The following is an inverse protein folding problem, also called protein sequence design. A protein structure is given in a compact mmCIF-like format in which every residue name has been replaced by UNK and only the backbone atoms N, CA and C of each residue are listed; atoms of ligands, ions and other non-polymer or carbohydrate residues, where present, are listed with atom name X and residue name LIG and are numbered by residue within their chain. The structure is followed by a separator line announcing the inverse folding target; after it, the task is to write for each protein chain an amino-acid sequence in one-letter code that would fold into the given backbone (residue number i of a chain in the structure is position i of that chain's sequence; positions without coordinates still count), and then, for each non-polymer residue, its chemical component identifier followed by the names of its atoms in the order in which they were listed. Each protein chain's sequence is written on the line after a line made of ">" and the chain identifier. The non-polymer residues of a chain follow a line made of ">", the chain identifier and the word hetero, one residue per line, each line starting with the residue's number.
data_IF_344200770990
#
_entry.id   IF_344200770990
#
_cell.length_a   1.000
_cell.length_b   1.000
_cell.length_c   1.000
_cell.angle_alpha   90.00
_cell.angle_beta   90.00
_cell.angle_gamma   90.00
#
_symmetry.space_group_name_H-M   'P 1'
#
loop_
_entity.id
_entity.type
_entity.pdbx_description
1 polymer ?
#
# COMPACT_ATOMS: atom_id res chain seq x y z
N UNK A 1 -8.01 12.67 -8.57
CA UNK A 1 -6.54 12.16 -8.43
C UNK A 1 -6.51 10.60 -9.14
N UNK A 2 -7.35 10.02 -8.58
CA UNK A 2 -7.45 8.33 -8.66
C UNK A 2 -7.82 7.74 -9.97
N UNK A 3 -8.65 8.19 -10.59
CA UNK A 3 -8.80 8.05 -11.68
C UNK A 3 -8.45 8.35 -12.91
N UNK A 4 -7.58 9.38 -13.09
CA UNK A 4 -6.86 10.20 -14.36
C UNK A 4 -5.12 10.30 -14.20
N UNK A 5 -5.12 11.22 -12.96
CA UNK A 5 -3.66 11.58 -12.41
C UNK A 5 -2.86 9.94 -12.25
N UNK A 6 -3.55 9.22 -11.07
CA UNK A 6 -2.46 8.36 -10.84
C UNK A 6 -2.66 6.87 -11.82
N UNK A 7 -3.75 6.66 -12.60
CA UNK A 7 -3.29 5.77 -13.86
C UNK A 7 -2.17 6.44 -15.12
N UNK A 8 -2.02 7.43 -15.00
CA UNK A 8 -0.68 8.49 -16.14
C UNK A 8 0.12 7.95 -15.09
N UNK A 9 0.38 8.54 -14.13
CA UNK A 9 1.71 8.48 -13.41
C UNK A 9 2.34 7.06 -13.23
N UNK A 10 1.62 5.93 -13.38
CA UNK A 10 1.64 4.67 -13.17
C UNK A 10 2.32 4.39 -14.58
N UNK A 11 1.75 4.63 -15.66
CA UNK A 11 1.57 4.08 -17.06
C UNK A 11 3.31 4.50 -17.71
N UNK A 12 3.38 5.99 -17.26
CA UNK A 12 4.23 6.52 -17.37
C UNK A 12 5.91 5.98 -16.45
N UNK A 13 5.75 5.54 -15.25
CA UNK A 13 6.60 4.90 -14.48
C UNK A 13 7.37 3.73 -15.06
N UNK A 14 5.94 3.27 -15.82
CA UNK A 14 6.41 1.49 -15.99
C UNK A 14 7.20 1.53 -17.16
N UNK A 15 6.34 2.31 -18.16
CA UNK A 15 7.68 2.67 -19.19
C UNK A 15 9.15 3.38 -19.22
N UNK A 16 9.08 4.19 -18.47
CA UNK A 16 10.00 4.70 -17.85
C UNK A 16 11.43 4.27 -16.98
N UNK A 17 10.60 3.09 -15.95
CA UNK A 17 12.01 2.82 -15.16
C UNK A 17 11.64 1.01 -15.40
N UNK A 18 11.03 0.07 -15.91
CA UNK A 18 10.41 -1.15 -16.16
C UNK A 18 11.05 -1.46 -17.63
N UNK A 19 12.01 -2.71 -17.86
CA UNK A 19 12.48 -3.35 -19.07
C UNK A 19 11.91 -4.78 -18.82
N UNK A 20 11.63 -5.37 -19.91
CA UNK A 20 11.04 -6.60 -19.98
C UNK A 20 12.43 -7.57 -19.13
N UNK A 21 13.81 -7.54 -19.49
CA UNK A 21 15.03 -8.16 -18.55
C UNK A 21 14.72 -7.50 -17.17
N UNK A 22 14.51 -6.40 -16.59
CA UNK A 22 14.53 -5.78 -15.28
C UNK A 22 12.64 -6.70 -15.05
N UNK A 23 11.82 -6.41 -15.07
CA UNK A 23 10.81 -7.29 -14.74
C UNK A 23 11.08 -8.77 -14.61
N UNK A 24 11.77 -9.49 -15.49
CA UNK A 24 12.36 -10.85 -15.42
C UNK A 24 12.60 -11.01 -14.11
N UNK A 25 14.26 -10.02 -14.16
CA UNK A 25 14.85 -10.03 -12.66
C UNK A 25 13.92 -9.63 -11.30
N UNK A 26 13.05 -8.81 -11.22
CA UNK A 26 12.39 -8.62 -10.34
C UNK A 26 11.81 -9.77 -9.95
N UNK A 27 11.54 -10.68 -10.10
CA UNK A 27 10.69 -11.62 -9.70
C UNK A 27 10.77 -12.37 -8.66
N UNK A 28 11.85 -12.21 -7.68
CA UNK A 28 12.31 -12.50 -6.60
C UNK A 28 11.88 -11.59 -5.41
N UNK A 29 12.08 -10.36 -5.71
CA UNK A 29 10.84 -9.49 -4.99
C UNK A 29 9.73 -9.57 -4.80
N UNK A 30 9.25 -9.71 -5.97
CA UNK A 30 7.82 -10.66 -5.91
C UNK A 30 7.36 -11.44 -5.14
N UNK A 31 8.34 -12.68 -4.48
CA UNK A 31 8.26 -13.50 -4.03
C UNK A 31 8.11 -13.18 -2.40
N UNK A 32 8.95 -12.35 -2.10
CA UNK A 32 9.42 -11.73 -0.64
C UNK A 32 7.81 -10.57 -0.54
N UNK A 33 7.81 -10.01 -1.68
CA UNK A 33 6.38 -9.02 -1.00
C UNK A 33 5.55 -9.92 -1.03
N UNK A 34 5.25 -10.98 -1.73
CA UNK A 34 3.80 -11.61 -2.14
C UNK A 34 3.51 -12.68 -0.69
N UNK A 35 4.89 -12.90 -0.32
CA UNK A 35 4.67 -13.92 0.79
C UNK A 35 4.65 -12.76 2.18
N UNK A 36 4.89 -11.78 2.10
CA UNK A 36 5.02 -10.68 3.54
C UNK A 36 3.49 -10.51 3.37
N UNK A 37 2.69 -10.07 2.42
CA UNK A 37 1.16 -10.02 2.41
C UNK A 37 0.52 -11.23 2.78
N UNK A 38 0.79 -12.67 2.46
CA UNK A 38 -0.12 -13.57 2.79
C UNK A 38 0.41 -13.59 4.49
N UNK A 39 1.53 -13.76 5.15
CA UNK A 39 1.95 -14.05 5.98
C UNK A 39 1.62 -12.94 6.72
N UNK A 40 1.48 -11.45 6.20
CA UNK A 40 1.02 -10.58 7.09
C UNK A 40 -0.74 -10.55 6.99
N UNK A 41 -1.87 -10.72 6.42
CA UNK A 41 -2.75 -11.44 6.66
C UNK A 41 -2.91 -12.69 7.50
N UNK A 42 -2.30 -13.67 7.20
CA UNK A 42 -2.70 -14.62 8.31
C UNK A 42 -2.31 -14.49 9.87
N UNK A 43 -1.14 -13.42 10.13
CA UNK A 43 -1.32 -13.22 11.46
C UNK A 43 -2.19 -12.08 11.71
N UNK A 44 -2.32 -11.03 10.96
CA UNK A 44 -3.89 -10.06 11.29
C UNK A 44 -4.79 -10.64 11.54
N UNK A 45 -5.27 -11.57 11.02
CA UNK A 45 -6.43 -12.64 11.08
C UNK A 45 -6.32 -13.35 12.22
N UNK A 46 -5.33 -13.52 12.89
CA UNK A 46 -4.95 -14.39 14.23
C UNK A 46 -4.94 -13.47 15.50
N UNK A 47 -4.54 -12.11 15.15
CA UNK A 47 -4.67 -10.61 16.07
C UNK A 47 -5.96 -10.85 16.31
N UNK A 48 -6.67 -10.48 15.37
CA UNK A 48 -8.60 -10.13 15.35
C UNK A 48 -8.91 -10.87 16.35
N UNK A 49 -9.03 -12.43 15.87
CA UNK A 49 -9.46 -13.40 16.94
C UNK A 49 -9.07 -13.54 18.45
N UNK A 50 -7.68 -13.50 18.58
CA UNK A 50 -6.98 -13.06 19.98
C UNK A 50 -7.54 -12.25 20.72
N UNK A 51 -6.80 -10.97 20.05
CA UNK A 51 -7.55 -9.65 20.53
C UNK A 51 -8.99 -9.06 20.52
N UNK A 52 -10.07 -10.09 19.89
CA UNK A 52 -11.18 -10.29 19.78
C UNK A 52 -11.83 -8.78 19.58
N UNK A 53 -11.18 -8.05 18.34
CA UNK A 53 -11.75 -7.42 17.58
C UNK A 53 -12.96 -6.88 17.13
N UNK A 54 -13.71 -5.52 17.38
CA UNK A 54 -14.88 -5.53 17.65
C UNK A 54 -15.46 -5.78 15.69
N UNK A 55 -16.45 -5.90 15.50
CA UNK A 55 -17.05 -6.13 14.36
C UNK A 55 -17.00 -5.07 13.73
N UNK A 56 -16.82 -4.54 12.43
CA UNK A 56 -16.94 -3.42 11.82
C UNK A 56 -15.18 -2.94 12.10
N UNK A 57 -14.68 -3.14 12.73
CA UNK A 57 -13.12 -2.88 12.60
C UNK A 57 -11.83 -3.43 11.94
N UNK A 58 -12.22 -5.07 11.98
CA UNK A 58 -12.08 -6.14 11.86
C UNK A 58 -11.16 -6.31 10.27
N UNK A 59 -11.86 -5.70 9.27
CA UNK A 59 -11.65 -5.45 7.79
C UNK A 59 -10.55 -4.74 7.75
N UNK A 60 -10.48 -3.52 8.47
CA UNK A 60 -9.59 -2.11 8.89
C UNK A 60 -8.42 -2.64 9.25
N UNK A 61 -8.67 -2.77 10.52
CA UNK A 61 -7.51 -3.82 11.54
C UNK A 61 -6.48 -4.84 10.58
N UNK A 62 -7.52 -5.38 10.06
CA UNK A 62 -6.13 -5.85 9.11
C UNK A 62 -5.62 -5.13 7.81
N UNK A 63 -6.40 -4.68 7.20
CA UNK A 63 -6.03 -3.69 6.10
C UNK A 63 -5.13 -2.69 6.48
N UNK A 64 -4.79 -1.99 7.78
CA UNK A 64 -3.59 -1.24 8.44
C UNK A 64 -2.09 -2.31 8.40
N UNK A 65 -2.46 -2.94 9.15
CA UNK A 65 -1.37 -4.01 9.25
C UNK A 65 -0.70 -4.29 7.64
N UNK A 66 -1.32 -4.98 6.83
CA UNK A 66 -0.58 -5.75 5.76
C UNK A 66 -0.62 -4.56 4.61
N UNK A 67 -1.45 -3.75 4.32
CA UNK A 67 -1.61 -3.12 2.92
C UNK A 67 -0.86 -1.19 3.75
N UNK A 68 -0.43 -1.12 2.37
CA UNK A 68 0.29 0.41 2.74
C UNK A 68 -0.09 2.11 1.92
N UNK A 69 -0.10 2.91 2.32
CA UNK A 69 -0.14 4.00 1.33
C UNK A 69 0.97 4.57 0.66
N UNK A 70 1.24 3.67 -0.44
CA UNK A 70 2.77 3.40 -1.36
C UNK A 70 2.63 4.84 -2.30
N UNK A 71 1.09 4.79 -2.98
CA UNK A 71 1.04 6.37 -3.56
C UNK A 71 1.21 7.74 -3.08
N UNK A 72 0.61 7.59 -2.31
CA UNK A 72 0.64 9.41 -1.50
C UNK A 72 1.57 9.34 -0.51
N UNK A 73 2.24 8.33 0.21
CA UNK A 73 3.38 8.59 1.49
C UNK A 73 5.11 7.86 0.92
N UNK A 74 4.61 6.71 0.54
CA UNK A 74 5.73 5.60 0.02
C UNK A 74 6.33 6.09 -1.35
N UNK A 75 5.58 7.09 -2.25
CA UNK A 75 6.33 7.08 -3.25
C UNK A 75 7.25 8.13 -3.35
N UNK A 76 6.74 9.61 -2.97
CA UNK A 76 7.91 10.52 -2.48
C UNK A 76 8.70 9.92 -1.79
N UNK A 77 8.61 9.45 -0.16
CA UNK A 77 9.30 8.80 0.30
C UNK A 77 10.79 8.19 -0.48
N UNK A 78 10.45 7.04 -1.03
CA UNK A 78 11.11 6.19 -1.89
C UNK A 78 11.86 7.03 -2.64
N UNK A 79 11.83 8.02 -3.18
CA UNK A 79 12.24 8.84 -3.98
C UNK A 79 13.07 9.69 -3.13
N UNK A 80 12.53 10.04 -2.26
CA UNK A 80 13.69 11.18 -1.20
C UNK A 80 14.59 10.39 -0.61
N UNK A 81 14.45 9.14 0.00
CA UNK A 81 15.29 8.22 0.26
C UNK A 81 16.30 7.19 -0.82
N UNK A 82 15.81 6.73 -1.54
CA UNK A 82 16.94 6.11 -2.58
C UNK A 82 17.08 6.69 -4.14
N UNK A 83 16.24 7.80 -4.03
CA UNK A 83 16.30 8.28 -6.07
C UNK A 83 15.49 7.26 -6.27
N UNK A 84 15.55 7.59 -7.82
CA UNK A 84 14.59 7.22 -8.93
C UNK A 84 15.38 5.83 -9.30
N UNK A 85 16.56 5.64 -8.77
CA UNK A 85 16.93 3.60 -8.99
C UNK A 85 16.12 3.23 -8.49
N UNK A 86 15.33 3.44 -7.20
CA UNK A 86 14.88 2.21 -6.44
C UNK A 86 13.33 2.29 -7.25
N UNK A 87 12.88 3.00 -8.46
CA UNK A 87 11.59 3.38 -8.52
C UNK A 87 11.12 1.56 -9.66
N UNK A 88 11.96 0.75 -9.83
CA UNK A 88 11.61 -0.50 -10.24
C UNK A 88 11.21 -1.69 -8.95
N UNK A 89 11.98 -1.26 -7.93
CA UNK A 89 11.72 -2.04 -6.57
C UNK A 89 10.63 -1.56 -6.30
N UNK A 90 9.96 -0.50 -5.88
CA UNK A 90 9.26 -0.08 -5.30
C UNK A 90 7.88 -0.21 -6.31
N UNK A 91 7.80 -0.16 -7.56
CA UNK A 91 6.67 -0.93 -8.38
C UNK A 91 6.37 -1.90 -8.44
N UNK A 92 7.33 -3.14 -7.73
CA UNK A 92 7.05 -4.29 -7.29
C UNK A 92 6.23 -4.29 -6.00
N UNK A 93 6.54 -3.84 -4.74
CA UNK A 93 5.72 -3.27 -3.94
C UNK A 93 4.29 -2.65 -4.30
N UNK A 94 4.49 -1.70 -4.98
CA UNK A 94 3.06 -1.14 -5.41
C UNK A 94 1.82 -2.12 -6.25
N UNK A 95 2.61 -2.59 -7.15
CA UNK A 95 1.63 -3.74 -7.74
C UNK A 95 0.99 -5.06 -6.95
N UNK A 96 1.55 -5.00 -6.17
CA UNK A 96 1.32 -6.83 -5.13
C UNK A 96 0.09 -5.90 -3.90
N UNK A 97 0.67 -4.40 -3.20
CA UNK A 97 -0.08 -4.12 -2.40
C UNK A 97 -1.52 -3.55 -3.02
N UNK A 98 -1.62 -2.93 -4.63
CA UNK A 98 -2.55 -2.93 -5.00
C UNK A 98 -3.37 -4.21 -5.00
N UNK A 99 -3.27 -5.12 -5.65
CA UNK A 99 -3.86 -6.37 -5.99
C UNK A 99 -4.06 -6.59 -4.32
N UNK A 100 -3.76 -6.73 -3.50
CA UNK A 100 -3.87 -7.51 -1.98
C UNK A 100 -4.91 -6.00 -1.54
N UNK A 101 -4.58 -4.59 -1.88
CA UNK A 101 -5.79 -4.22 -1.38
C UNK A 101 -7.28 -4.57 -1.79
N UNK A 102 -7.43 -4.68 -3.22
CA UNK A 102 -8.53 -4.37 -4.07
C UNK A 102 -9.10 -5.75 -4.20
N UNK A 103 -8.21 -6.74 -4.05
CA UNK A 103 -8.66 -7.96 -4.13
C UNK A 103 -9.56 -9.00 -2.96
N UNK A 104 -8.32 -8.48 -2.04
CA UNK A 104 -8.69 -8.98 -0.26
C UNK A 104 -8.90 -7.97 0.26
N UNK A 105 -8.04 -6.92 0.62
CA UNK A 105 -8.69 -5.68 1.81
C UNK A 105 -10.17 -5.33 1.59
N UNK A 106 -10.40 -4.76 0.39
CA UNK A 106 -11.70 -4.65 0.04
C UNK A 106 -12.88 -5.03 0.09
N UNK A 107 -12.92 -6.92 0.11
CA UNK A 107 -13.29 -7.57 0.07
C UNK A 107 -13.67 -7.58 1.89
N UNK A 108 -12.76 -7.95 2.65
CA UNK A 108 -12.84 -8.03 3.64
C UNK A 108 -13.12 -6.84 4.80
N UNK A 109 -13.48 -5.61 4.19
CA UNK A 109 -14.35 -4.50 4.56
C UNK A 109 -15.43 -4.65 4.25
N UNK A 110 -15.75 -5.03 3.37
CA UNK A 110 -17.19 -4.87 2.49
C UNK A 110 -18.18 -6.28 3.46
N UNK A 111 -17.32 -7.32 4.07
CA UNK A 111 -17.82 -8.25 4.91
C UNK A 111 -17.60 -8.20 6.40
N UNK A 112 -17.45 -6.64 6.62
CA UNK A 112 -17.49 -6.21 8.32
C UNK A 112 -17.94 -5.30 8.41
N UNK A 113 -19.29 -5.30 7.83
CA UNK A 113 -20.68 -4.46 8.63
C UNK A 113 -20.78 -4.06 10.37
N UNK A 114 -21.00 -3.05 10.79
CA UNK A 114 -21.76 -3.40 12.02
C UNK A 114 -23.27 -3.66 12.18
N UNK A 115 -24.02 -3.53 10.88
CA UNK A 115 -25.17 -3.52 10.58
C UNK A 115 -25.78 -4.62 10.25
N UNK A 116 -26.82 -5.33 11.07
CA UNK A 116 -27.61 -7.13 10.30
C UNK A 116 -27.23 -6.85 8.86
N UNK A 117 -26.41 -7.63 7.99
CA UNK A 117 -26.75 -7.54 6.92
C UNK A 117 -28.08 -8.21 6.52
N UNK A 118 -29.21 -8.42 5.60
CA UNK A 118 -30.32 -9.03 4.76
C UNK A 118 -29.39 -9.98 4.38
N UNK A 119 -29.79 -11.45 4.45
CA UNK A 119 -28.69 -12.85 3.83
C UNK A 119 -28.41 -12.73 2.18
N UNK A 120 -28.60 -11.70 0.94
CA UNK A 120 -28.09 -11.18 0.12
C UNK A 120 -26.66 -11.31 0.83
N UNK A 121 -25.67 -12.13 0.03
CA UNK A 121 -24.72 -12.32 -0.17
C UNK A 121 -24.08 -11.22 -1.38
N UNK A 122 -22.99 -10.16 -0.55
CA UNK A 122 -22.40 -9.24 -1.62
C UNK A 122 -22.33 -10.06 -2.68
N UNK A 123 -22.64 -10.30 -3.60
CA UNK A 123 -22.08 -10.49 -4.96
C UNK A 123 -20.30 -10.13 -5.27
N UNK A 124 -19.71 -10.82 -5.24
CA UNK A 124 -18.41 -10.56 -5.82
C UNK A 124 -18.17 -9.49 -7.08
N UNK A 125 -18.21 -8.28 -6.67
CA UNK A 125 -18.05 -6.92 -7.74
C UNK A 125 -16.62 -7.20 -8.69
N UNK A 126 -16.40 -8.15 -9.56
CA UNK A 126 -15.36 -7.95 -10.40
C UNK A 126 -15.14 -6.68 -10.90
N UNK A 127 -15.82 -6.02 -11.20
CA UNK A 127 -15.36 -4.33 -11.45
C UNK A 127 -14.82 -3.87 -10.58
N UNK A 128 -14.91 -3.79 -8.77
CA UNK A 128 -14.24 -3.58 -7.66
C UNK A 128 -12.74 -3.78 -7.89
N UNK A 129 -12.50 -4.95 -8.59
CA UNK A 129 -10.60 -5.77 -8.49
C UNK A 129 -9.96 -4.85 -9.64
N UNK A 130 -10.48 -4.37 -10.18
CA UNK A 130 -9.67 -3.18 -11.11
C UNK A 130 -9.89 -2.05 -11.50
N UNK A 131 -9.51 -1.42 -10.44
CA UNK A 131 -9.42 0.03 -10.07
C UNK A 131 -8.58 0.88 -10.88
N UNK A 132 -8.99 1.91 -11.58
CA UNK A 132 -8.46 2.97 -12.42
C UNK A 132 -6.68 2.92 -12.27
N UNK A 133 -5.81 2.96 -11.37
CA UNK A 133 -4.70 2.44 -11.09
C UNK A 133 -3.90 1.22 -11.50
N UNK A 134 -4.75 -0.04 -10.92
CA UNK A 134 -4.25 -1.37 -11.86
C UNK A 134 -4.63 -1.33 -13.02
N UNK A 135 -5.65 -0.34 -14.21
CA UNK A 135 -5.60 -0.61 -15.16
C UNK A 135 -4.57 0.13 -15.79
N UNK A 136 -4.04 1.60 -15.51
CA UNK A 136 -2.90 1.87 -15.83
C UNK A 136 -2.02 1.11 -15.83
N UNK A 137 -1.77 0.70 -14.78
CA UNK A 137 -0.50 -0.58 -15.03
C UNK A 137 -0.54 -1.64 -15.85
N UNK A 138 -1.54 -2.26 -16.04
CA UNK A 138 -1.92 -3.60 -16.97
C UNK A 138 -1.76 -2.94 -18.38
N UNK A 139 -2.21 -1.75 -19.05
CA UNK A 139 -2.17 -1.07 -19.99
C UNK A 139 -0.75 -0.57 -20.39
N UNK A 140 0.20 -0.49 -19.57
CA UNK A 140 1.47 -0.36 -19.08
C UNK A 140 2.17 -1.47 -19.64
N UNK A 141 2.16 -2.38 -18.92
CA UNK A 141 2.79 -3.79 -19.10
C UNK A 141 2.36 -4.44 -20.32
N UNK A 142 1.16 -4.03 -20.87
CA UNK A 142 1.13 -4.36 -22.57
C UNK A 142 1.84 -3.86 -23.40
N UNK A 143 1.85 -2.80 -23.13
CA UNK A 143 2.78 -2.03 -24.01
C UNK A 143 4.52 -1.98 -23.78
N UNK A 144 5.06 -2.20 -22.58
CA UNK A 144 6.02 -2.43 -22.68
C UNK A 144 6.40 -3.92 -22.84
N UNK A 145 5.40 -5.12 -22.73
CA UNK A 145 5.69 -6.27 -23.36
C UNK A 145 5.16 -6.78 -25.23
N UNK A 146 4.38 -6.12 -25.28
CA UNK A 146 4.73 -5.51 -26.79
C UNK A 146 5.46 -5.07 -27.41
N UNK A 147 6.77 -4.13 -26.75
CA UNK A 147 7.81 -3.07 -27.83
C UNK A 147 6.66 -2.39 -28.21
N UNK A 148 5.57 -1.82 -27.66
CA UNK A 148 4.71 -0.76 -28.86
C UNK A 148 5.26 0.85 -28.49
N UNK A 149 5.78 1.39 -29.29
CA UNK A 149 6.35 2.82 -28.95
C UNK A 149 5.16 4.06 -28.86
N UNK A 150 5.60 4.64 -27.27
CA UNK A 150 4.01 5.44 -27.04
C UNK A 150 5.00 6.76 -27.46
N UNK A 151 4.41 7.68 -29.08
CA UNK A 151 4.79 8.88 -29.34
C UNK A 151 5.10 9.65 -28.19
N UNK A 152 5.74 10.70 -28.25
CA UNK A 152 6.92 11.77 -27.25
C UNK A 152 5.84 12.03 -26.49
N UNK A 153 4.52 13.14 -27.61
CA UNK A 153 4.22 14.25 -26.79
C UNK A 153 2.64 13.30 -26.35
N UNK A 154 2.15 12.23 -25.90
CA UNK A 154 1.87 11.22 -25.60
C UNK A 154 2.22 11.19 -24.32
N UNK A 155 3.22 10.55 -24.19
CA UNK A 155 4.34 10.08 -23.15
C UNK A 155 4.58 11.70 -21.66
N UNK A 156 4.62 12.79 -22.24
CA UNK A 156 5.30 13.89 -22.10
C UNK A 156 3.84 14.27 -21.66
N UNK A 157 2.34 14.65 -22.22
CA UNK A 157 1.10 14.56 -21.55
C UNK A 157 1.03 13.79 -20.47
N UNK A 158 0.85 12.33 -20.64
CA UNK A 158 0.83 11.99 -19.17
C UNK A 158 1.54 11.85 -18.28
N UNK A 159 3.22 12.33 -18.73
CA UNK A 159 3.70 12.37 -17.12
C UNK A 159 3.52 13.73 -16.67
N UNK A 160 3.32 15.06 -17.58
CA UNK A 160 2.44 16.08 -16.86
C UNK A 160 1.54 16.61 -15.84
N UNK A 161 0.43 15.25 -16.71
CA UNK A 161 -0.96 14.93 -15.69
C UNK A 161 -0.72 13.85 -14.54
N UNK A 162 0.56 13.17 -14.93
CA UNK A 162 1.19 12.06 -13.19
C UNK A 162 1.54 12.55 -12.27
N UNK A 163 2.30 13.67 -12.90
CA UNK A 163 3.16 14.63 -11.54
C UNK A 163 2.53 15.36 -10.81
N UNK A 164 1.18 16.07 -10.90
CA UNK A 164 -0.22 16.26 -10.45
C UNK A 164 -0.48 15.62 -8.93
N UNK A 165 -0.12 14.12 -9.30
CA UNK A 165 -0.08 13.26 -8.05
C UNK A 165 0.27 13.15 -6.19
N UNK A 166 1.68 13.68 -6.65
CA UNK A 166 2.55 14.31 -5.55
C UNK A 166 1.85 14.80 -4.47
N UNK A 167 2.05 16.47 -5.57
CA UNK A 167 1.68 17.60 -4.77
C UNK A 167 0.08 17.21 -4.18
N UNK A 168 -0.94 17.16 -5.04
CA UNK A 168 -2.12 16.96 -4.77
C UNK A 168 -2.58 15.82 -3.78
N UNK A 169 -1.56 14.87 -3.62
CA UNK A 169 -1.46 13.37 -2.49
C UNK A 169 -1.18 14.14 -1.17
N UNK A 170 -0.10 15.24 -1.29
CA UNK A 170 0.34 15.89 0.48
C UNK A 170 -0.70 17.20 0.50
N UNK A 171 -1.28 17.49 0.07
CA UNK A 171 -2.40 18.48 -0.17
C UNK A 171 -3.80 17.46 0.38
N UNK A 172 -4.01 16.46 0.07
CA UNK A 172 -5.19 15.50 0.66
C UNK A 172 -4.81 15.20 2.10
N UNK A 173 -3.87 14.69 2.46
CA UNK A 173 -2.99 14.38 3.49
C UNK A 173 -2.92 15.43 4.82
N UNK A 174 -2.74 16.69 4.44
CA UNK A 174 -2.65 17.61 4.62
C UNK A 174 -4.36 18.29 5.40
N UNK A 175 -4.95 18.26 4.48
CA UNK A 175 -6.74 18.58 4.72
C UNK A 175 -6.85 17.22 5.62
N UNK A 176 -6.45 15.83 5.40
CA UNK A 176 -7.53 15.02 5.89
C UNK A 176 -6.70 15.10 7.46
N UNK A 177 -5.74 15.39 7.75
CA UNK A 177 -5.17 15.79 8.93
C UNK A 177 -6.04 17.04 9.95
N UNK A 178 -5.91 17.58 9.06
CA UNK A 178 -6.52 18.86 9.35
C UNK A 178 -8.59 18.80 9.93
N UNK A 179 -9.08 17.89 8.82
CA UNK A 179 -10.11 17.88 8.79
C UNK A 179 -10.18 16.61 10.12
N UNK A 180 -9.59 15.82 10.10
CA UNK A 180 -9.90 14.79 11.11
C UNK A 180 -9.49 15.42 12.50
N UNK A 181 -8.31 16.50 12.92
CA UNK A 181 -7.86 17.18 14.40
C UNK A 181 -7.14 16.29 14.67
N UNK A 182 -6.27 16.72 15.80
CA UNK A 182 -5.14 16.11 16.81
C UNK A 182 -5.97 15.47 17.79
N UNK A 183 -6.97 16.09 18.31
CA UNK A 183 -8.41 15.90 19.52
C UNK A 183 -8.61 14.47 19.48
N UNK A 184 -9.08 13.98 17.70
CA UNK A 184 -9.52 12.81 17.43
C UNK A 184 -8.96 11.58 17.70
N UNK A 185 -7.60 11.81 17.59
CA UNK A 185 -6.29 10.68 17.99
C UNK A 185 -6.63 9.96 19.24
N UNK A 186 -7.22 8.97 19.23
CA UNK A 186 -7.54 7.81 20.26
C UNK A 186 -6.93 6.40 20.29
N UNK A 187 -6.05 6.12 21.26
CA UNK A 187 -4.84 4.91 21.91
C UNK A 187 -5.92 3.72 22.37
N UNK A 188 -7.01 3.73 21.96
CA UNK A 188 -7.65 2.28 22.18
C UNK A 188 -6.63 1.16 21.97
N UNK A 189 -7.54 -0.46 22.58
CA UNK A 189 -6.62 -1.32 22.38
C UNK A 189 -6.78 -2.08 20.65
N UNK A 190 -7.57 -1.36 20.03
CA UNK A 190 -7.79 -2.08 18.55
C UNK A 190 -6.56 -1.18 17.57
N UNK A 191 -7.01 0.09 17.85
CA UNK A 191 -5.94 0.97 17.21
C UNK A 191 -4.47 0.96 17.83
N UNK A 192 -4.19 0.65 19.23
CA UNK A 192 -2.64 0.32 19.23
C UNK A 192 -2.17 -0.56 18.71
N UNK A 193 -2.95 -2.06 18.75
CA UNK A 193 -2.46 -3.31 18.41
C UNK A 193 -2.41 -3.47 16.67
N UNK A 194 -3.51 -2.36 16.29
CA UNK A 194 -3.08 -2.12 14.34
C UNK A 194 -1.88 -1.40 14.31
N UNK A 195 -1.46 -0.24 14.93
CA UNK A 195 -0.44 0.55 14.73
C UNK A 195 0.32 -0.08 14.85
N UNK A 196 0.60 -0.73 16.13
CA UNK A 196 2.05 -1.96 16.15
C UNK A 196 2.26 -2.90 15.05
N UNK A 197 0.78 -3.41 14.69
CA UNK A 197 1.16 -4.19 13.75
C UNK A 197 1.73 -3.84 12.24
N UNK A 198 1.85 -2.34 12.22
CA UNK A 198 2.01 -1.52 11.00
C UNK A 198 3.68 -1.20 10.87
N UNK A 199 3.55 -0.96 12.05
CA UNK A 199 5.22 0.00 12.49
C UNK A 199 6.22 -1.44 12.92
N UNK A 200 5.87 -2.29 13.43
CA UNK A 200 6.90 -3.00 13.86
C UNK A 200 6.36 -4.48 13.34
N UNK A 201 5.26 -5.45 13.09
CA UNK A 201 5.37 -6.85 12.72
C UNK A 201 5.22 -6.68 10.98
N UNK A 202 4.73 -5.89 10.34
CA UNK A 202 4.46 -5.47 9.00
C UNK A 202 6.30 -5.51 8.73
N UNK A 203 7.01 -4.85 8.66
CA UNK A 203 8.27 -4.72 8.86
C UNK A 203 9.64 -6.01 8.89
N UNK A 204 9.06 -6.41 10.26
CA UNK A 204 9.69 -7.61 11.10
C UNK A 204 9.42 -8.49 10.09
N UNK A 205 8.07 -9.16 9.58
CA UNK A 205 7.59 -10.39 8.41
C UNK A 205 8.74 -9.68 7.52
N UNK A 206 8.75 -8.96 6.74
CA UNK A 206 9.63 -8.54 5.63
C UNK A 206 11.15 -8.61 5.84
N UNK A 207 11.29 -8.22 6.92
CA UNK A 207 12.97 -8.45 7.58
C UNK A 207 13.75 -10.14 7.58
N UNK A 208 12.22 -10.75 8.56
CA UNK A 208 12.58 -12.56 8.51
C UNK A 208 12.57 -12.99 7.09
N UNK A 209 11.83 -12.75 6.36
CA UNK A 209 11.63 -13.40 4.95
C UNK A 209 12.93 -13.09 4.32
N UNK A 210 13.38 -12.15 4.23
CA UNK A 210 14.80 -11.62 3.49
C UNK A 210 15.80 -12.29 3.93
N UNK A 211 16.06 -12.16 4.97
CA UNK A 211 17.28 -12.95 6.02
C UNK A 211 16.94 -14.36 5.52
N UNK A 212 15.29 -15.08 6.18
CA UNK A 212 15.50 -16.55 5.88
C UNK A 212 15.78 -16.91 4.28
N UNK A 213 15.49 -16.07 3.50
CA UNK A 213 15.92 -16.45 2.31
C UNK A 213 17.04 -16.38 1.48
N UNK A 214 17.84 -14.88 2.04
CA UNK A 214 19.01 -14.63 1.60
C UNK A 214 20.19 -15.96 0.91
N UNK A 215 20.40 -16.93 1.33
CA UNK A 215 21.13 -18.15 0.55
C UNK A 215 20.31 -18.75 -0.34
N UNK A 216 19.04 -18.35 -0.61
CA UNK A 216 18.31 -19.11 -1.82
C UNK A 216 17.68 -18.35 -3.01
N UNK A 217 17.74 -17.16 -2.55
CA UNK A 217 17.36 -15.78 -3.07
C UNK A 217 17.66 -14.52 -2.98
N UNK A 218 18.83 -14.41 -2.60
CA UNK A 218 19.16 -12.94 -2.34
C UNK A 218 19.30 -11.96 -3.59
N UNK A 219 18.66 -10.73 -2.55
CA UNK A 219 17.84 -9.56 -3.17
C UNK A 219 19.11 -8.72 -3.31
N UNK A 220 19.36 -7.92 -4.16
CA UNK A 220 19.97 -6.23 -4.11
C UNK A 220 19.74 -5.34 -2.79
N UNK A 221 20.76 -5.19 -2.01
CA UNK A 221 20.70 -4.45 -1.13
C UNK A 221 19.63 -2.93 -1.47
N UNK A 222 19.25 -2.67 -1.87
CA UNK A 222 18.44 -1.17 -2.97
C UNK A 222 17.25 -1.86 -2.58
N UNK A 223 16.91 -3.21 -3.17
CA UNK A 223 15.49 -3.92 -3.20
C UNK A 223 14.27 -3.80 -2.17
N UNK A 224 16.04 -4.74 -1.00
CA UNK A 224 15.37 -5.33 0.34
C UNK A 224 15.27 -3.86 1.09
N UNK A 225 15.93 -3.03 1.24
CA UNK A 225 15.96 -1.78 1.59
C UNK A 225 14.25 -1.30 1.06
N UNK A 226 14.14 -0.85 -0.33
CA UNK A 226 12.94 -0.35 -0.92
C UNK A 226 11.87 -1.30 -0.58
N UNK A 227 11.74 -2.53 -0.30
CA UNK A 227 10.90 -3.79 0.48
C UNK A 227 10.24 -3.30 1.53
N UNK A 228 11.59 -3.40 2.52
CA UNK A 228 11.44 -3.05 4.21
C UNK A 228 10.25 -1.55 4.42
N UNK A 229 10.83 -0.65 3.69
CA UNK A 229 10.09 0.51 4.17
C UNK A 229 8.82 0.92 3.48
N UNK A 230 8.38 0.10 2.30
CA UNK A 230 7.43 -0.01 2.32
C UNK A 230 6.42 -1.04 2.75
N UNK A 231 6.92 -1.51 3.59
CA UNK A 231 6.12 -2.06 4.38
C UNK A 231 5.72 -1.66 5.76
N UNK A 232 6.73 -0.38 6.06
CA UNK A 232 6.18 0.21 7.35
C UNK A 232 6.04 1.53 6.69
N UNK A 233 5.36 1.84 5.82
CA UNK A 233 4.48 2.90 5.35
C UNK A 233 3.19 3.01 5.72
N UNK A 234 2.94 4.54 6.29
CA UNK A 234 1.57 4.07 7.06
C UNK A 234 0.01 3.68 6.33
N UNK A 235 -0.99 2.97 7.15
CA UNK A 235 -2.24 2.87 6.78
C UNK A 235 -2.63 3.52 5.32
N UNK A 236 -3.42 2.76 4.56
CA UNK A 236 -4.39 3.05 3.35
C UNK A 236 -5.46 4.53 4.04
N UNK A 237 -4.38 5.80 2.80
CA UNK A 237 -5.82 6.50 3.05
C UNK A 237 -7.02 6.73 2.58
N UNK A 238 -7.70 5.36 2.09
CA UNK A 238 -8.57 5.13 1.33
C UNK A 238 -9.67 3.87 2.80
N UNK A 239 -9.29 3.51 2.94
CA UNK A 239 -9.63 2.94 4.63
C UNK A 239 -11.12 3.59 5.11
N UNK A 240 -10.62 5.20 5.53
CA UNK A 240 -12.30 5.83 6.23
C UNK A 240 -13.40 5.52 4.96
N UNK A 241 -13.44 5.62 3.32
CA UNK A 241 -14.10 5.76 2.44
C UNK A 241 -14.60 4.43 2.75
N UNK A 242 -13.91 2.88 2.48
CA UNK A 242 -14.08 1.73 2.52
C UNK A 242 -15.12 1.19 3.69
N UNK A 243 -14.88 1.83 4.98
CA UNK A 243 -15.51 1.73 6.00
C UNK A 243 -16.23 1.96 5.97
N UNK A 244 -17.30 3.10 5.57
CA UNK A 244 -18.42 4.05 5.61
C UNK A 244 -18.86 3.00 4.24
N UNK A 245 -18.67 3.12 3.11
CA UNK A 245 -19.59 2.12 2.07
C UNK A 245 -19.71 1.21 2.65
N UNK A 246 -18.86 0.19 3.79
CA UNK A 246 -19.16 -1.01 4.08
C UNK A 246 -20.05 -0.79 5.40
N UNK A 247 -20.74 0.50 5.84
CA UNK A 247 -21.22 0.72 7.30
C UNK A 247 -20.60 -0.16 8.45
N UNK A 248 -19.48 0.22 8.23
CA UNK A 248 -18.46 -0.45 9.23
C UNK A 248 -17.92 1.29 10.41
N UNK A 249 -16.73 0.24 11.30
CA UNK A 249 -16.08 1.67 12.11
C UNK A 249 -15.47 2.88 11.52
N UNK A 250 -15.93 3.88 10.49
CA UNK A 250 -15.32 4.78 10.03
C UNK A 250 -14.52 5.78 11.23
N UNK A 251 -15.34 6.12 12.56
CA UNK A 251 -14.06 6.70 13.22
C UNK A 251 -12.88 5.86 13.83
N UNK A 252 -12.99 4.59 13.65
CA UNK A 252 -11.49 3.88 13.84
C UNK A 252 -10.66 3.83 12.44
N UNK A 253 -11.20 3.48 11.38
CA UNK A 253 -10.51 3.69 10.20
C UNK A 253 -9.89 5.07 10.37
N UNK A 254 -10.77 6.24 10.45
CA UNK A 254 -10.58 7.63 10.26
C UNK A 254 -9.23 7.76 11.40
N UNK A 255 -9.15 7.00 12.90
CA UNK A 255 -8.19 7.60 13.65
C UNK A 255 -6.93 6.85 13.60
N UNK A 256 -6.82 5.27 12.73
CA UNK A 256 -5.89 4.75 12.28
C UNK A 256 -4.85 5.31 11.07
N UNK A 257 -5.95 5.55 10.15
CA UNK A 257 -5.38 6.91 9.06
C UNK A 257 -4.36 7.82 9.68
N UNK A 258 -4.77 8.61 10.45
CA UNK A 258 -4.16 10.10 10.62
C UNK A 258 -3.52 9.26 12.00
N UNK A 259 -3.49 8.91 12.56
CA UNK A 259 -2.74 8.45 13.92
C UNK A 259 -1.35 7.63 12.81
N UNK A 260 -1.52 6.66 11.91
CA UNK A 260 -0.65 6.05 11.07
C UNK A 260 0.20 7.11 10.38
N UNK A 261 -0.36 8.38 9.61
CA UNK A 261 0.30 9.34 8.97
C UNK A 261 1.39 9.89 9.73
N UNK A 262 0.66 10.16 11.07
CA UNK A 262 1.46 10.94 11.76
C UNK A 262 3.09 10.51 12.22
N UNK A 263 2.73 9.14 12.74
CA UNK A 263 3.78 8.16 13.80
C UNK A 263 4.68 8.17 12.19
N UNK A 264 3.99 7.65 11.17
CA UNK A 264 5.46 7.94 10.43
C UNK A 264 6.11 8.48 9.80
N UNK A 265 6.56 10.19 10.39
CA UNK A 265 6.94 10.96 10.03
C UNK A 265 8.37 10.22 11.29
N UNK A 266 7.92 9.85 12.34
CA UNK A 266 8.71 9.20 13.55
C UNK A 266 9.50 8.14 13.08
N UNK A 267 8.52 7.10 12.45
CA UNK A 267 8.96 5.62 12.28
C UNK A 267 10.06 5.74 10.87
N UNK A 268 9.92 6.68 10.17
CA UNK A 268 10.95 6.51 8.82
C UNK A 268 12.04 7.04 9.34
N UNK A 269 12.64 8.02 10.07
CA UNK A 269 13.90 8.26 10.55
C UNK A 269 14.30 6.90 11.02
N UNK A 270 13.60 5.98 12.01
CA UNK A 270 14.04 5.32 12.50
C UNK A 270 14.56 3.89 12.24
N UNK A 271 13.52 3.47 10.59
CA UNK A 271 13.98 2.74 9.86
C UNK A 271 14.96 2.67 9.49
N UNK A 272 15.06 3.99 8.33
CA UNK A 272 16.35 4.51 7.66
C UNK A 272 17.58 4.08 8.41
N UNK A 273 17.63 4.66 9.56
CA UNK A 273 18.39 4.70 10.70
C UNK A 273 18.72 2.86 11.12
N UNK A 274 18.10 2.19 10.91
CA UNK A 274 18.57 0.84 11.20
C UNK A 274 18.73 0.06 9.97
N UNK A 275 18.11 0.64 9.04
CA UNK A 275 18.73 0.11 7.47
C UNK A 275 20.00 0.58 6.95
N UNK A 276 20.37 1.46 7.68
CA UNK A 276 21.68 2.08 7.34
C UNK A 276 22.53 1.14 8.50
N UNK A 277 22.38 0.08 9.12
CA UNK A 277 23.12 -0.75 10.16
C UNK A 277 23.73 -1.82 9.69
N UNK A 278 22.62 -2.63 8.68
CA UNK A 278 22.77 -3.61 7.70
C UNK A 278 23.23 -3.41 5.79
#
# INVERSE_FOLDING_TARGET
>A
IMNIALPASIFVSVLTYLTRDKLMALSDGLIYGALSIVFGYFIAWLMVKVLKVRRGRRGVFINTIVNANTIFIGLPLNIALFGEASMPYFLVYYVLNTVSTWAFGAFLIANDSTEPQPAHRQQFNWKKLLPAPLLGFLVALVFLLADIPVPSFIHSTLGYVGSIVTPLSLLYIGITLADAGLKSIRFDKDTTAALLGKFVLAPVIMVALIAAGHSILPLPSLEAKTLIVQSSVSALAVLPILANEAKGDVRFATNVVTTSTILFMIVVPLVDTLLQMF
#
